data_IF_630464727503
#
_entry.id   IF_630464727503
#
_cell.length_a   1.000
_cell.length_b   1.000
_cell.length_c   1.000
_cell.angle_alpha   90.00
_cell.angle_beta   90.00
_cell.angle_gamma   90.00
#
_symmetry.space_group_name_H-M   'P 1'
#
loop_
_entity.id
_entity.type
_entity.pdbx_description
1 polymer ?
#
# COMPACT_ATOMS: atom_id res chain seq x y z
N UNK A 1 -32.11 50.20 -11.02
CA UNK A 1 -31.55 49.04 -11.40
C UNK A 1 -31.71 48.19 -9.92
N UNK A 2 -32.37 47.53 -9.84
CA UNK A 2 -31.91 46.24 -8.62
C UNK A 2 -31.18 45.13 -9.36
N UNK A 3 -29.97 44.97 -9.29
CA UNK A 3 -29.29 43.92 -10.18
C UNK A 3 -29.92 42.80 -8.26
N UNK A 4 -30.60 42.24 -8.82
CA UNK A 4 -30.67 40.84 -7.72
C UNK A 4 -28.73 39.68 -7.66
N UNK A 5 -28.77 39.96 -6.67
CA UNK A 5 -27.19 39.75 -6.42
C UNK A 5 -27.92 37.40 -6.02
N UNK A 6 -28.86 37.36 -6.07
CA UNK A 6 -29.02 35.81 -5.62
C UNK A 6 -28.66 34.86 -5.60
N UNK A 7 -28.06 34.77 -7.30
CA UNK A 7 -27.18 33.85 -7.99
C UNK A 7 -25.46 33.73 -7.67
N UNK A 8 -24.80 34.79 -7.63
CA UNK A 8 -23.87 34.73 -7.34
C UNK A 8 -23.54 34.06 -5.94
N UNK A 9 -23.85 33.89 -5.23
CA UNK A 9 -23.36 32.74 -3.67
C UNK A 9 -23.26 31.63 -4.43
N UNK A 10 -24.61 31.43 -5.21
CA UNK A 10 -24.54 29.84 -5.80
C UNK A 10 -23.23 29.25 -6.32
N UNK A 11 -22.77 30.75 -7.43
CA UNK A 11 -22.07 30.18 -8.73
C UNK A 11 -20.65 30.03 -7.98
N UNK A 12 -20.42 31.21 -6.73
CA UNK A 12 -19.06 31.24 -5.74
C UNK A 12 -18.93 29.66 -4.93
N UNK A 13 -20.03 29.25 -4.24
CA UNK A 13 -20.07 27.91 -4.02
C UNK A 13 -19.76 26.62 -5.02
N UNK A 14 -20.60 26.58 -6.44
CA UNK A 14 -20.21 25.76 -7.13
C UNK A 14 -18.49 26.05 -7.62
N UNK A 15 -17.70 26.97 -7.66
CA UNK A 15 -16.94 26.64 -7.73
C UNK A 15 -15.69 26.18 -6.87
N UNK A 16 -15.87 26.32 -5.36
CA UNK A 16 -15.14 25.79 -3.94
C UNK A 16 -15.24 24.66 -4.56
N UNK A 17 -16.84 24.14 -4.31
CA UNK A 17 -17.00 22.74 -3.83
C UNK A 17 -15.89 21.29 -4.64
N UNK A 18 -16.04 21.61 -6.12
CA UNK A 18 -14.64 20.34 -6.44
C UNK A 18 -13.22 20.43 -6.11
N UNK A 19 -12.85 21.79 -5.64
CA UNK A 19 -11.91 22.08 -4.79
C UNK A 19 -11.61 21.75 -3.14
N UNK A 20 -12.60 21.11 -2.87
CA UNK A 20 -12.89 21.11 -1.62
C UNK A 20 -13.09 19.38 -1.74
N UNK A 21 -13.94 18.79 -2.35
CA UNK A 21 -14.37 17.38 -2.78
C UNK A 21 -12.90 17.12 -2.79
N UNK A 22 -12.22 17.63 -3.64
CA UNK A 22 -10.84 16.76 -4.26
C UNK A 22 -10.06 16.93 -3.37
N UNK A 23 -9.81 18.06 -1.71
CA UNK A 23 -9.19 17.76 -0.79
C UNK A 23 -9.69 16.40 -0.31
N UNK A 24 -10.61 16.17 0.06
CA UNK A 24 -11.45 15.53 1.08
C UNK A 24 -11.08 13.97 0.15
N UNK A 25 -11.47 14.04 -0.62
CA UNK A 25 -10.74 12.61 -1.56
C UNK A 25 -9.43 12.34 -1.44
N UNK A 26 -8.75 12.97 -1.62
CA UNK A 26 -7.10 12.75 -1.35
C UNK A 26 -6.74 13.10 -0.03
N UNK A 27 -7.33 12.85 0.80
CA UNK A 27 -7.41 12.93 2.24
C UNK A 27 -7.34 11.59 3.08
N UNK A 28 -8.62 11.26 2.45
CA UNK A 28 -8.98 10.19 2.54
C UNK A 28 -8.34 9.07 2.12
N UNK A 29 -8.29 8.77 0.63
CA UNK A 29 -7.26 8.05 0.03
C UNK A 29 -5.61 7.82 0.24
N UNK A 30 -5.03 8.98 1.04
CA UNK A 30 -3.49 9.29 1.17
C UNK A 30 -3.96 8.08 2.46
N UNK A 31 -5.33 8.79 3.64
CA UNK A 31 -5.04 7.55 4.60
C UNK A 31 -5.03 5.95 4.50
N UNK A 32 -5.89 5.92 3.33
CA UNK A 32 -6.03 4.30 2.78
C UNK A 32 -3.96 4.09 2.43
N UNK A 33 -3.76 4.51 1.77
CA UNK A 33 -2.53 4.16 1.20
C UNK A 33 -1.45 3.48 1.93
N UNK A 34 -1.84 4.75 3.33
CA UNK A 34 -0.60 4.88 4.47
C UNK A 34 -1.03 3.51 5.35
N UNK A 35 -2.07 3.34 5.35
CA UNK A 35 -2.55 2.04 6.06
C UNK A 35 -2.24 1.12 5.38
N UNK A 36 -2.28 0.53 4.04
CA UNK A 36 -1.54 -0.39 3.63
C UNK A 36 -0.32 -0.12 3.62
N UNK A 37 0.58 1.06 3.71
CA UNK A 37 2.24 0.65 3.66
C UNK A 37 2.28 0.40 5.44
N UNK A 38 1.88 0.76 6.48
CA UNK A 38 1.72 0.36 7.91
C UNK A 38 1.77 -1.48 7.88
N UNK A 39 0.60 -1.97 7.31
CA UNK A 39 -0.08 -3.58 7.14
C UNK A 39 1.27 -4.04 6.57
N UNK A 40 1.81 -3.99 5.38
CA UNK A 40 2.80 -3.68 4.48
C UNK A 40 4.16 -4.01 5.35
N UNK A 41 4.05 -3.47 6.12
CA UNK A 41 5.46 -3.23 7.61
C UNK A 41 5.72 -4.26 7.94
N UNK A 42 4.69 -4.54 8.89
CA UNK A 42 3.77 -5.27 10.08
C UNK A 42 4.51 -6.76 9.12
N UNK A 43 3.33 -7.28 8.06
CA UNK A 43 3.71 -8.57 7.78
C UNK A 43 5.04 -8.72 7.04
N UNK A 44 5.77 -7.99 6.91
CA UNK A 44 7.40 -8.10 5.82
C UNK A 44 8.26 -8.27 7.35
N UNK A 45 7.93 -7.70 8.51
CA UNK A 45 9.19 -7.98 10.10
C UNK A 45 8.69 -9.35 10.08
N UNK A 46 7.08 -9.95 10.36
CA UNK A 46 6.95 -11.28 10.39
C UNK A 46 7.58 -12.14 9.79
N UNK A 47 7.12 -11.90 8.24
CA UNK A 47 7.32 -12.80 7.46
C UNK A 47 9.12 -12.78 7.39
N UNK A 48 9.68 -12.14 7.44
CA UNK A 48 11.67 -11.95 7.42
C UNK A 48 11.58 -12.40 8.88
N UNK A 49 11.16 -12.90 9.83
CA UNK A 49 11.15 -13.54 11.00
C UNK A 49 11.30 -14.80 11.06
N UNK A 50 9.93 -15.75 10.11
CA UNK A 50 9.79 -16.84 9.70
C UNK A 50 10.87 -17.05 9.27
N UNK A 51 10.87 -16.29 7.93
CA UNK A 51 12.36 -17.06 6.83
C UNK A 51 13.72 -16.98 7.76
N UNK A 52 13.97 -16.52 8.90
CA UNK A 52 14.84 -16.63 10.14
C UNK A 52 15.00 -17.58 10.83
N UNK A 53 13.69 -18.12 11.15
CA UNK A 53 13.46 -19.39 11.92
C UNK A 53 13.90 -20.85 11.21
N UNK A 54 13.93 -20.53 9.41
CA UNK A 54 13.97 -21.38 8.93
C UNK A 54 12.77 -21.83 8.67
N UNK A 55 12.00 -21.23 8.35
CA UNK A 55 10.42 -21.46 7.49
C UNK A 55 10.91 -21.74 5.82
N UNK A 56 10.39 -21.98 5.23
CA UNK A 56 10.18 -22.37 3.65
C UNK A 56 9.71 -21.08 2.95
N UNK A 57 9.93 -21.02 1.88
CA UNK A 57 9.39 -20.05 0.66
C UNK A 57 8.22 -19.95 0.63
N UNK A 58 7.57 -21.26 0.72
CA UNK A 58 6.47 -21.35 0.21
C UNK A 58 5.25 -21.09 1.60
N UNK A 59 6.39 -21.34 2.63
CA UNK A 59 4.67 -21.29 4.15
C UNK A 59 5.66 -19.47 4.39
N UNK A 60 6.56 -18.99 3.99
CA UNK A 60 6.49 -17.31 4.41
C UNK A 60 5.47 -17.09 3.60
N UNK A 61 5.43 -16.96 1.69
CA UNK A 61 4.62 -16.50 1.04
C UNK A 61 3.19 -16.86 1.46
N UNK A 62 3.00 -17.95 1.82
CA UNK A 62 0.99 -18.06 1.91
C UNK A 62 0.47 -17.37 3.39
N UNK A 63 1.84 -16.94 4.30
CA UNK A 63 1.75 -16.06 5.23
C UNK A 63 1.60 -15.08 4.84
N UNK A 64 2.00 -14.62 4.17
CA UNK A 64 2.22 -13.12 3.23
C UNK A 64 0.55 -12.98 2.58
N UNK A 65 0.51 -13.87 2.01
CA UNK A 65 -1.01 -13.68 1.19
C UNK A 65 -2.25 -13.61 1.91
N UNK A 66 -2.12 -14.51 3.10
CA UNK A 66 -3.45 -14.51 4.34
C UNK A 66 -3.59 -13.28 4.93
N UNK A 67 -2.31 -12.59 5.57
CA UNK A 67 -2.45 -11.18 5.91
C UNK A 67 -2.53 -10.08 5.00
N UNK A 68 -2.07 -9.98 3.42
CA UNK A 68 -2.44 -8.96 2.93
C UNK A 68 -3.11 -9.47 1.49
N UNK A 69 -4.41 -9.64 2.01
CA UNK A 69 -5.10 -9.94 0.86
C UNK A 69 -4.85 -9.27 -1.06
N UNK A 70 -4.37 -10.08 -1.94
CA UNK A 70 -3.70 -9.35 -2.85
C UNK A 70 -5.35 -8.90 -3.81
N UNK A 71 -5.23 -7.62 -3.87
CA UNK A 71 -6.19 -7.16 -4.91
C UNK A 71 -5.66 -7.59 -6.38
N UNK A 72 -6.42 -8.32 -7.30
CA UNK A 72 -6.02 -9.15 -8.43
C UNK A 72 -4.93 -9.91 -8.53
N UNK A 73 -4.11 -10.54 -7.40
CA UNK A 73 -3.06 -11.24 -7.36
C UNK A 73 -1.86 -10.71 -7.45
N UNK A 74 -1.82 -8.99 -7.36
CA UNK A 74 -0.75 -8.33 -8.37
C UNK A 74 0.07 -8.08 -6.68
N UNK A 75 0.15 -9.09 -5.62
CA UNK A 75 1.00 -8.57 -4.10
C UNK A 75 2.59 -9.10 -4.90
N UNK A 76 3.76 -8.62 -5.16
CA UNK A 76 5.32 -9.23 -5.37
C UNK A 76 5.78 -9.60 -4.16
N UNK A 77 6.15 -10.86 -3.90
CA UNK A 77 6.92 -11.26 -2.77
C UNK A 77 8.02 -11.81 -3.25
N UNK A 78 9.24 -11.19 -2.13
CA UNK A 78 10.41 -11.68 -2.83
C UNK A 78 11.07 -12.14 -1.44
N UNK A 79 11.91 -13.32 -1.31
CA UNK A 79 12.43 -13.23 -0.58
C UNK A 79 13.86 -14.30 -0.93
N UNK A 80 14.71 -13.31 -0.63
CA UNK A 80 16.47 -13.26 -1.02
C UNK A 80 17.51 -13.45 0.32
N UNK A 81 18.13 -14.69 0.68
CA UNK A 81 18.37 -15.53 -0.53
C UNK A 81 17.37 -16.71 -0.43
N UNK A 82 17.04 -17.82 -1.69
CA UNK A 82 16.44 -18.43 -1.53
C UNK A 82 16.66 -19.58 -0.78
N UNK A 83 15.75 -20.45 -0.15
CA UNK A 83 15.39 -21.58 1.06
C UNK A 83 16.65 -21.91 0.91
N UNK A 84 17.04 -22.92 0.43
CA UNK A 84 18.23 -23.48 0.31
C UNK A 84 19.78 -23.12 0.44
N UNK A 85 19.76 -21.52 0.47
CA UNK A 85 21.37 -20.27 0.45
C UNK A 85 20.87 -19.80 1.83
N UNK A 86 20.08 -19.98 2.55
CA UNK A 86 19.84 -19.68 4.33
C UNK A 86 20.78 -20.53 4.83
N UNK A 87 21.83 -20.15 5.49
CA UNK A 87 22.68 -20.50 6.30
C UNK A 87 22.51 -19.95 7.71
N UNK A 88 22.84 -20.52 8.73
CA UNK A 88 22.97 -19.81 10.20
C UNK A 88 23.97 -18.98 10.37
N UNK A 89 23.82 -17.76 10.58
CA UNK A 89 24.96 -16.51 10.72
C UNK A 89 24.97 -15.67 9.44
N UNK A 90 23.88 -16.28 8.64
CA UNK A 90 23.32 -14.86 6.65
C UNK A 90 22.26 -14.39 7.04
N UNK A 91 22.11 -13.42 6.52
CA UNK A 91 21.01 -12.29 6.30
C UNK A 91 20.14 -13.12 5.47
N UNK A 92 18.77 -12.58 5.79
CA UNK A 92 17.44 -12.93 4.87
C UNK A 92 16.95 -11.68 4.76
N UNK A 93 16.45 -11.20 3.96
CA UNK A 93 15.36 -10.30 2.97
C UNK A 93 14.24 -10.60 2.71
N UNK A 94 13.02 -9.99 3.31
CA UNK A 94 12.28 -10.27 2.60
C UNK A 94 11.26 -8.59 2.06
N UNK A 95 10.90 -8.73 0.56
CA UNK A 95 10.71 -7.59 0.32
C UNK A 95 8.93 -7.90 -0.25
N UNK A 96 8.26 -7.19 -0.15
CA UNK A 96 6.68 -6.74 -0.54
C UNK A 96 6.59 -5.54 -1.02
N UNK A 97 5.84 -5.78 -2.48
CA UNK A 97 5.62 -4.74 -3.30
C UNK A 97 3.82 -4.77 -3.56
N UNK A 98 3.58 -4.07 -3.02
CA UNK A 98 1.54 -3.96 -3.20
C UNK A 98 1.31 -2.69 -4.13
N UNK A 99 1.00 -3.16 -5.66
CA UNK A 99 0.59 -1.97 -6.28
C UNK A 99 -1.08 -1.32 -5.60
N UNK A 100 -0.65 0.17 -5.82
CA UNK A 100 -1.78 0.52 -5.52
C UNK A 100 -2.51 1.97 -6.35
N UNK A 101 -3.23 2.21 -6.08
CA UNK A 101 -3.59 3.96 -7.15
C UNK A 101 -4.43 4.74 -6.27
N UNK A 102 -3.76 5.99 -6.18
CA UNK A 102 -4.09 7.19 -5.73
C UNK A 102 -5.15 7.27 -6.72
N UNK A 103 -6.32 8.61 -5.85
CA UNK A 103 -7.53 8.80 -6.69
C UNK A 103 -8.39 8.15 -7.00
N UNK A 104 -8.83 6.76 -6.76
CA UNK A 104 -9.05 5.55 -7.55
C UNK A 104 -10.91 5.90 -7.65
N UNK A 105 -11.06 6.55 -6.69
CA UNK A 105 -12.53 7.47 -6.81
C UNK A 105 -12.87 7.84 -8.18
N UNK A 106 -11.70 8.37 -9.24
CA UNK A 106 -11.54 9.09 -9.91
C UNK A 106 -11.87 8.13 -12.03
N UNK A 107 -12.10 7.10 -10.83
CA UNK A 107 -11.93 5.89 -12.05
C UNK A 107 -10.37 5.77 -13.15
N UNK A 108 -10.67 6.41 -14.33
CA UNK A 108 -9.60 5.70 -15.20
C UNK A 108 -8.93 7.26 -15.48
N UNK A 109 -8.81 8.12 -14.29
CA UNK A 109 -7.84 9.10 -13.85
C UNK A 109 -7.23 8.90 -13.11
N UNK A 110 -7.32 7.44 -12.28
CA UNK A 110 -6.68 7.38 -11.45
C UNK A 110 -4.89 7.17 -11.91
N UNK A 111 -3.96 7.50 -9.98
CA UNK A 111 -3.01 7.43 -11.11
C UNK A 111 -2.00 6.23 -10.32
N UNK A 112 -1.66 5.07 -10.95
CA UNK A 112 -0.91 3.72 -10.10
C UNK A 112 0.35 4.39 -9.48
N UNK A 113 0.29 3.47 -8.53
CA UNK A 113 1.23 3.73 -7.72
C UNK A 113 2.05 2.04 -6.61
N UNK A 114 2.93 2.24 -6.77
CA UNK A 114 3.44 0.55 -5.80
C UNK A 114 3.55 1.26 -4.42
N UNK A 115 3.26 0.57 -3.69
CA UNK A 115 3.72 0.65 -1.90
C UNK A 115 4.73 -0.91 -1.93
N UNK A 116 6.39 -0.16 -1.86
CA UNK A 116 7.17 -1.11 -1.47
C UNK A 116 7.90 -1.14 -0.09
N UNK A 117 8.11 -2.49 0.29
CA UNK A 117 9.00 -2.25 1.90
C UNK A 117 9.70 -3.54 1.77
N UNK A 118 10.57 -3.46 2.25
CA UNK A 118 12.25 -4.62 2.92
C UNK A 118 11.97 -4.78 3.99
N UNK A 119 12.05 -6.08 4.37
CA UNK A 119 12.90 -6.40 6.00
C UNK A 119 14.26 -7.22 6.12
N UNK A 120 14.77 -7.21 6.42
CA UNK A 120 15.97 -8.26 6.69
C UNK A 120 16.24 -8.37 8.19
N UNK A 121 16.44 -9.58 8.37
CA UNK A 121 16.99 -10.77 9.52
C UNK A 121 17.97 -11.48 9.82
N UNK A 122 18.95 -11.47 10.79
CA UNK A 122 19.77 -12.94 10.74
C UNK A 122 19.56 -13.78 10.81
N UNK A 123 19.80 -15.35 9.91
CA UNK A 123 19.44 -16.49 10.08
C UNK A 123 19.93 -17.32 11.08
N UNK A 124 19.09 -17.79 12.74
CA UNK A 124 19.71 -18.14 13.83
C UNK A 124 20.14 -19.61 12.91
#
# INVERSE_FOLDING_TARGET
MIRKQDGQSLVEFALVIPIFLLLLVGIFDFGRIFYTHLQLEFVSQEAVRMAGLGYGDEAVTAYTMNELPSKNGELEITVTPTEANRTSGKYVTVKLAYPEEFFNVLGGLAIPYTVETSSTIRVE
#
